data_IF_591365333914
#
_entry.id   IF_591365333914
#
_cell.length_a   1.000
_cell.length_b   1.000
_cell.length_c   1.000
_cell.angle_alpha   90.00
_cell.angle_beta   90.00
_cell.angle_gamma   90.00
#
_symmetry.space_group_name_H-M   'P 1'
#
loop_
_entity.id
_entity.type
_entity.pdbx_description
1 polymer ?
#
# COMPACT_ATOMS: atom_id res chain seq x y z
N UNK A 1 -16.07 -13.60 11.66
CA UNK A 1 -15.49 -12.46 11.67
C UNK A 1 -14.54 -12.53 10.19
N UNK A 2 -15.25 -11.77 9.47
CA UNK A 2 -14.98 -11.60 8.22
C UNK A 2 -13.20 -10.15 8.44
N UNK A 3 -12.42 -10.20 8.29
CA UNK A 3 -11.24 -8.82 8.36
C UNK A 3 -11.04 -8.80 6.95
N UNK A 4 -10.88 -7.50 6.72
CA UNK A 4 -11.01 -6.70 5.73
C UNK A 4 -9.48 -6.78 4.81
N UNK A 5 -9.29 -6.71 3.89
CA UNK A 5 -7.75 -6.87 3.27
C UNK A 5 -7.91 -5.76 2.61
N UNK A 6 -6.39 -5.22 3.41
CA UNK A 6 -5.95 -4.02 3.50
C UNK A 6 -4.76 -3.77 2.21
N UNK A 7 -4.68 -3.47 1.24
CA UNK A 7 -2.92 -3.25 0.45
C UNK A 7 -2.39 -2.36 0.86
N UNK A 8 -0.47 -2.89 0.17
CA UNK A 8 -0.42 -1.31 0.74
C UNK A 8 0.93 -1.63 -0.58
N UNK A 9 1.11 -0.14 -1.13
CA UNK A 9 2.18 -0.61 -2.20
C UNK A 9 3.29 0.64 -2.30
N UNK A 10 4.35 0.47 -2.83
CA UNK A 10 5.29 1.12 -3.42
C UNK A 10 5.96 1.46 -4.31
N UNK A 11 5.05 2.84 -4.81
CA UNK A 11 5.59 3.39 -6.20
C UNK A 11 6.84 4.03 -6.27
N UNK A 12 8.11 3.79 -7.19
CA UNK A 12 8.71 4.49 -7.34
C UNK A 12 8.13 5.66 -8.32
N UNK A 13 8.93 7.24 -7.65
CA UNK A 13 8.06 8.46 -8.80
C UNK A 13 8.51 8.01 -10.42
N UNK A 14 9.40 7.13 -10.64
CA UNK A 14 9.83 6.52 -11.96
C UNK A 14 8.78 6.07 -12.52
N UNK A 15 8.50 4.99 -11.50
CA UNK A 15 7.32 3.88 -12.64
C UNK A 15 5.78 4.76 -12.61
N UNK A 16 5.57 5.06 -13.60
CA UNK A 16 4.76 5.43 -14.40
C UNK A 16 3.30 5.22 -14.60
N UNK A 17 3.31 3.85 -13.98
CA UNK A 17 2.07 3.16 -14.00
C UNK A 17 1.30 2.70 -12.52
N UNK A 18 0.89 3.51 -11.56
CA UNK A 18 0.44 3.01 -10.83
C UNK A 18 -0.93 1.88 -10.77
N UNK A 19 -1.57 2.23 -11.93
CA UNK A 19 -2.80 1.33 -12.09
C UNK A 19 -1.96 -0.95 -12.05
N UNK A 20 -0.98 -0.97 -12.59
CA UNK A 20 -0.57 -2.12 -12.91
C UNK A 20 0.06 -2.44 -11.51
N UNK A 21 0.36 -1.66 -10.93
CA UNK A 21 0.37 -1.64 -9.02
C UNK A 21 -0.59 -2.37 -8.28
N UNK A 22 -1.84 -1.50 -8.70
CA UNK A 22 -2.87 -1.73 -7.88
C UNK A 22 -3.61 -3.25 -8.59
N UNK A 23 -3.61 -3.41 -9.54
CA UNK A 23 -4.02 -4.55 -10.17
C UNK A 23 -3.04 -6.01 -9.08
N UNK A 24 -1.82 -5.71 -8.95
CA UNK A 24 -0.88 -6.73 -8.31
C UNK A 24 -1.74 -7.02 -6.88
N UNK A 25 -2.24 -5.93 -6.45
CA UNK A 25 -3.10 -6.01 -5.33
C UNK A 25 -3.67 -6.91 -5.13
N UNK A 26 -4.94 -7.21 -6.03
CA UNK A 26 -5.80 -7.64 -6.51
C UNK A 26 -6.87 -7.12 -5.85
N UNK A 27 -8.30 -7.75 -4.91
CA UNK A 27 -9.02 -6.61 -4.33
C UNK A 27 -9.30 -6.67 -2.82
N UNK A 28 -8.55 -5.46 -2.97
CA UNK A 28 -8.41 -4.74 -1.47
C UNK A 28 -9.73 -3.88 -0.90
N UNK A 29 -10.01 -4.34 0.34
CA UNK A 29 -11.05 -3.31 0.90
C UNK A 29 -10.79 -1.81 0.58
N UNK A 30 -9.30 -1.88 0.83
CA UNK A 30 -8.50 0.02 0.64
C UNK A 30 -7.08 -0.74 0.47
N UNK A 31 -6.41 0.54 0.01
CA UNK A 31 -4.72 0.48 -0.85
C UNK A 31 -4.32 1.70 -0.19
N UNK A 32 -3.24 1.28 0.79
CA UNK A 32 -2.06 2.49 0.93
C UNK A 32 -0.83 2.54 0.12
N UNK A 33 -0.19 3.58 -0.39
CA UNK A 33 0.57 3.80 -1.24
C UNK A 33 1.63 5.14 -1.03
N UNK A 34 2.95 4.56 -0.99
CA UNK A 34 4.12 5.30 -0.48
C UNK A 34 4.69 5.58 -1.98
N UNK A 35 4.74 7.02 -2.20
CA UNK A 35 5.64 7.74 -3.25
C UNK A 35 7.18 8.18 -2.72
N UNK A 36 8.19 7.14 -3.86
CA UNK A 36 9.48 7.40 -3.64
C UNK A 36 9.89 8.02 -5.36
N UNK A 37 10.09 9.40 -4.95
CA UNK A 37 10.88 10.22 -5.50
C UNK A 37 12.37 10.06 -5.24
N UNK A 38 13.46 9.37 -6.50
CA UNK A 38 14.85 9.19 -6.60
C UNK A 38 15.75 10.10 -5.89
N UNK A 39 15.31 10.92 -5.05
CA UNK A 39 16.14 12.14 -4.12
C UNK A 39 15.57 11.85 -2.42
N UNK A 40 14.42 11.44 -2.37
CA UNK A 40 13.91 11.48 -0.97
C UNK A 40 13.98 10.30 -0.08
N UNK A 41 14.52 10.24 1.41
CA UNK A 41 14.21 8.88 2.44
C UNK A 41 12.58 9.36 2.13
N UNK A 42 11.65 8.41 1.36
CA UNK A 42 10.39 8.37 1.46
C UNK A 42 10.04 7.97 2.81
N UNK A 43 9.78 8.98 3.45
CA UNK A 43 8.75 8.46 4.77
C UNK A 43 7.72 8.04 4.18
N UNK A 44 7.71 6.51 4.70
CA UNK A 44 6.74 5.59 5.24
C UNK A 44 5.34 5.84 5.34
N UNK A 45 4.61 6.98 4.78
CA UNK A 45 3.23 7.80 5.43
C UNK A 45 2.16 6.63 5.01
N UNK A 46 2.26 6.13 4.09
CA UNK A 46 1.38 5.31 3.60
C UNK A 46 1.46 3.80 4.55
N UNK A 47 2.60 3.42 4.92
CA UNK A 47 2.75 2.36 5.24
C UNK A 47 1.94 2.79 7.36
N UNK A 48 2.47 3.60 7.85
CA UNK A 48 2.09 3.74 9.13
C UNK A 48 0.63 4.72 8.98
N UNK A 49 -0.30 5.05 8.17
CA UNK A 49 -1.87 5.08 8.17
C UNK A 49 -2.47 3.46 7.86
N UNK A 50 -1.22 2.22 7.02
CA UNK A 50 -1.73 1.36 7.10
C UNK A 50 -1.96 0.55 8.50
N UNK A 51 -0.53 0.36 9.27
CA UNK A 51 -1.04 -0.10 10.63
C UNK A 51 -1.62 1.05 11.68
N UNK A 52 -2.00 2.06 11.02
CA UNK A 52 -3.22 2.72 12.61
C UNK A 52 -4.08 2.05 11.94
N UNK A 53 -4.56 1.94 10.68
CA UNK A 53 -5.91 1.20 9.99
C UNK A 53 -6.25 -0.04 10.52
N UNK A 54 -5.60 -1.13 10.57
CA UNK A 54 -5.43 -2.54 10.46
C UNK A 54 -5.56 -2.72 11.79
N UNK A 55 -7.11 -3.84 12.00
CA UNK A 55 -7.10 -3.98 13.08
C UNK A 55 -6.94 -5.95 13.44
N UNK A 56 -7.43 -6.43 14.86
CA UNK A 56 -7.03 -7.39 14.92
C UNK A 56 -8.33 -8.48 14.37
N UNK A 57 -7.54 -9.22 13.11
CA UNK A 57 -8.40 -10.16 12.22
C UNK A 57 -8.03 -9.44 10.84
N UNK A 58 -8.06 -8.57 10.57
CA UNK A 58 -7.58 -7.82 8.91
C UNK A 58 -6.58 -8.76 8.24
N UNK A 59 -6.13 -8.84 7.03
CA UNK A 59 -5.37 -9.14 6.47
C UNK A 59 -4.65 -8.31 5.82
N UNK A 60 -2.81 -7.87 5.79
CA UNK A 60 -2.49 -7.20 4.86
C UNK A 60 -2.19 -7.31 3.95
N UNK A 61 -1.90 -7.03 2.58
CA UNK A 61 -1.50 -7.84 1.56
C UNK A 61 -0.14 -6.47 0.93
N UNK A 62 1.41 -6.54 0.42
CA UNK A 62 2.10 -5.57 0.58
C UNK A 62 2.88 -5.90 -0.93
N UNK A 63 2.46 -5.05 -1.36
CA UNK A 63 3.76 -5.18 -2.73
C UNK A 63 4.29 -4.11 -3.23
N UNK A 64 5.46 -4.58 -3.55
CA UNK A 64 6.88 -3.73 -3.78
C UNK A 64 7.05 -3.41 -4.90
#
# INVERSE_FOLDING_TARGET
MTGQIVGYVRVSAADQNPQRQHEALGECSRIFSDTMSGRSRAKRNGLAELIAYVRDGDTGLLHR
#
